data_IF_232234669825
#
_entry.id   IF_232234669825
#
_cell.length_a   1.000
_cell.length_b   1.000
_cell.length_c   1.000
_cell.angle_alpha   90.00
_cell.angle_beta   90.00
_cell.angle_gamma   90.00
#
_symmetry.space_group_name_H-M   'P 1'
#
loop_
_entity.id
_entity.type
_entity.pdbx_description
1 polymer ?
#
# COMPACT_ATOMS: atom_id res chain seq x y z
N UNK A 1 -2.31 -18.93 8.08
CA UNK A 1 -1.41 -18.18 8.57
C UNK A 1 -1.67 -17.22 8.11
N UNK A 2 -1.14 -15.97 8.71
CA UNK A 2 -1.29 -14.29 8.28
C UNK A 2 -0.24 -14.19 7.33
N UNK A 3 -0.86 -12.79 6.73
CA UNK A 3 0.83 -12.67 5.70
C UNK A 3 0.14 -10.93 5.76
N UNK A 4 1.26 -9.96 5.21
CA UNK A 4 1.54 -8.55 5.47
C UNK A 4 2.21 -8.58 3.90
N UNK A 5 1.36 -7.56 3.81
CA UNK A 5 0.86 -6.57 2.29
C UNK A 5 2.19 -5.01 2.91
N UNK A 6 3.63 -4.88 2.53
CA UNK A 6 4.38 -3.71 2.58
C UNK A 6 4.16 -3.41 1.13
N UNK A 7 4.12 -1.71 1.47
CA UNK A 7 3.82 -0.59 0.38
C UNK A 7 5.25 0.11 0.98
N UNK A 8 6.15 0.35 -0.40
CA UNK A 8 6.99 1.83 -0.07
C UNK A 8 6.79 2.80 -1.41
N UNK A 9 6.17 3.89 -1.19
CA UNK A 9 6.37 4.79 -2.12
C UNK A 9 6.40 6.52 -2.29
N UNK A 10 6.65 6.94 -3.64
CA UNK A 10 7.16 8.17 -3.36
C UNK A 10 5.48 9.15 -3.73
N UNK A 11 5.32 10.14 -2.96
CA UNK A 11 4.46 10.77 -2.76
C UNK A 11 4.16 11.84 -3.89
N UNK A 12 3.40 11.89 -4.72
CA UNK A 12 3.20 13.33 -5.60
C UNK A 12 2.47 13.91 -5.32
N UNK A 13 1.21 14.02 -4.82
CA UNK A 13 0.09 14.91 -4.66
C UNK A 13 -0.43 14.60 -3.55
N UNK A 14 -0.26 15.92 -2.79
CA UNK A 14 -1.28 15.82 -1.44
C UNK A 14 -2.74 15.96 -1.39
N UNK A 15 -3.21 16.34 -2.28
CA UNK A 15 -5.10 16.06 -1.82
C UNK A 15 -5.42 15.21 -2.63
N UNK A 16 -4.37 14.42 -3.56
CA UNK A 16 -4.86 13.15 -4.12
C UNK A 16 -4.72 12.24 -3.36
N UNK A 17 -3.31 12.13 -2.48
CA UNK A 17 -2.89 11.21 -1.28
C UNK A 17 -4.02 10.90 -0.43
N UNK A 18 -4.27 11.99 0.06
CA UNK A 18 -5.14 12.41 1.32
C UNK A 18 -6.20 11.71 1.11
N UNK A 19 -7.38 11.84 -0.52
CA UNK A 19 -8.15 11.13 -1.04
C UNK A 19 -8.28 9.94 -1.17
N UNK A 20 -7.28 9.23 -1.29
CA UNK A 20 -6.74 7.61 -1.63
C UNK A 20 -6.86 7.40 -0.20
N UNK A 21 -5.84 8.02 0.61
CA UNK A 21 -6.14 7.50 2.08
C UNK A 21 -7.40 7.26 3.19
N UNK A 22 -8.37 8.35 2.65
CA UNK A 22 -9.73 8.20 3.29
C UNK A 22 -10.49 7.15 2.89
N UNK A 23 -9.97 6.43 1.85
CA UNK A 23 -10.75 5.98 1.09
C UNK A 23 -10.31 3.80 0.94
N UNK A 24 -9.25 4.21 0.88
CA UNK A 24 -8.28 2.54 0.82
C UNK A 24 -8.52 1.87 2.23
N UNK A 25 -8.89 2.29 3.43
CA UNK A 25 -8.51 1.81 4.61
C UNK A 25 -10.50 0.92 4.51
N UNK A 26 -11.15 1.64 3.83
CA UNK A 26 -12.38 0.63 3.67
C UNK A 26 -12.39 0.04 2.54
N UNK A 27 -12.12 -0.42 1.68
CA UNK A 27 -11.50 -1.19 0.22
C UNK A 27 -10.67 -2.59 1.16
N UNK A 28 -9.36 -2.30 1.53
CA UNK A 28 -8.98 -3.30 3.05
C UNK A 28 -9.75 -4.07 3.77
N UNK A 29 -10.98 -3.17 4.63
CA UNK A 29 -11.45 -4.03 5.75
C UNK A 29 -12.72 -5.12 5.00
N UNK A 30 -13.03 -4.88 3.70
CA UNK A 30 -14.06 -5.68 3.22
C UNK A 30 -13.45 -7.39 2.72
N UNK A 31 -12.10 -7.17 2.53
CA UNK A 31 -11.38 -8.15 2.66
C UNK A 31 -10.69 -8.70 3.40
N UNK A 32 -11.24 -8.54 4.63
CA UNK A 32 -10.50 -8.98 5.94
C UNK A 32 -9.11 -8.61 6.66
N UNK A 33 -9.06 -7.35 5.65
CA UNK A 33 -7.51 -6.78 5.96
C UNK A 33 -7.31 -5.17 7.13
N UNK A 34 -6.11 -5.23 7.77
CA UNK A 34 -5.91 -4.10 8.84
C UNK A 34 -4.87 -3.43 7.99
N UNK A 35 -4.80 -1.58 8.27
CA UNK A 35 -3.72 -1.64 8.22
C UNK A 35 -3.25 -1.14 9.11
N UNK A 36 -1.11 -1.85 9.65
CA UNK A 36 -1.21 -2.23 10.75
C UNK A 36 0.10 -1.14 11.32
N UNK A 37 0.60 -0.36 10.05
CA UNK A 37 1.13 1.03 10.32
C UNK A 37 1.75 1.90 9.27
N UNK A 38 1.90 2.87 9.24
CA UNK A 38 2.20 4.02 8.01
C UNK A 38 3.41 4.50 8.75
N UNK A 39 4.33 5.09 8.05
CA UNK A 39 5.46 5.80 8.14
C UNK A 39 6.15 6.86 7.58
N UNK A 40 6.64 7.46 7.69
CA UNK A 40 7.83 8.75 6.81
C UNK A 40 9.19 7.48 6.45
N UNK A 41 9.79 7.47 6.04
CA UNK A 41 10.83 7.00 5.39
C UNK A 41 11.62 7.86 5.09
N UNK A 42 13.54 7.53 6.31
CA UNK A 42 14.51 8.24 5.79
C UNK A 42 15.28 7.68 4.65
N UNK A 43 16.38 8.41 4.78
CA UNK A 43 17.62 8.54 3.89
C UNK A 43 17.92 6.56 4.18
N UNK A 44 17.88 5.53 2.94
CA UNK A 44 18.36 4.05 3.07
C UNK A 44 19.79 4.37 3.60
N UNK A 45 20.16 2.99 4.51
CA UNK A 45 21.06 2.64 4.94
C UNK A 45 21.98 2.33 3.72
N UNK A 46 21.45 1.01 2.71
CA UNK A 46 22.08 0.79 1.84
C UNK A 46 21.03 0.90 0.71
N UNK A 47 21.01 0.94 -0.85
CA UNK A 47 19.99 0.72 -1.50
C UNK A 47 20.75 0.23 -2.87
N UNK A 48 20.90 -1.47 -2.93
CA UNK A 48 21.41 -1.60 -3.88
C UNK A 48 20.53 -2.74 -4.71
N UNK A 49 19.24 -2.67 -4.50
CA UNK A 49 18.52 -3.12 -5.27
C UNK A 49 18.23 -2.08 -6.30
N UNK A 50 18.71 -0.89 -5.94
CA UNK A 50 18.51 0.56 -6.83
C UNK A 50 16.84 1.17 -7.14
N UNK A 51 16.75 1.05 -5.57
CA UNK A 51 14.87 1.73 -6.00
C UNK A 51 14.75 2.82 -5.94
N UNK A 52 14.06 3.77 -6.56
CA UNK A 52 13.31 4.74 -6.64
C UNK A 52 13.78 5.41 -5.49
N UNK A 53 13.95 6.64 -5.51
CA UNK A 53 13.54 7.39 -4.00
C UNK A 53 12.40 7.32 -3.58
N UNK A 54 12.00 7.16 -2.16
CA UNK A 54 10.65 6.80 -1.55
C UNK A 54 10.76 7.54 -0.73
N UNK A 55 9.20 7.65 -0.11
CA UNK A 55 9.64 8.79 1.39
C UNK A 55 8.37 8.53 2.34
N UNK A 56 7.08 6.87 2.28
CA UNK A 56 6.57 6.96 3.19
C UNK A 56 6.28 5.51 2.40
N UNK A 57 5.98 4.42 3.85
CA UNK A 57 5.93 3.03 4.07
C UNK A 57 4.65 2.75 4.74
N UNK A 58 3.70 1.61 4.28
CA UNK A 58 2.67 1.10 5.03
C UNK A 58 3.14 -0.21 5.19
N UNK A 59 2.09 -1.31 6.03
CA UNK A 59 1.71 -2.45 6.35
C UNK A 59 0.40 -2.43 6.51
N UNK A 60 0.17 -3.57 6.07
CA UNK A 60 -1.25 -4.47 6.00
C UNK A 60 -0.76 -5.38 6.29
N UNK A 61 -1.65 -6.62 6.95
CA UNK A 61 -2.16 -7.65 7.55
C UNK A 61 -3.46 -8.14 6.97
N UNK A 62 -3.45 -9.61 6.45
CA UNK A 62 -4.58 -10.13 5.99
C UNK A 62 -4.47 -11.66 6.52
N UNK A 63 -6.07 -12.16 6.73
CA UNK A 63 -5.64 -13.75 7.52
C UNK A 63 -4.93 -14.60 6.49
N UNK A 64 -5.26 -14.59 5.13
CA UNK A 64 -4.69 -15.66 3.97
C UNK A 64 -4.29 -14.88 2.60
N UNK A 65 -3.65 -15.01 2.08
CA UNK A 65 -2.97 -14.95 1.06
C UNK A 65 -3.89 -14.80 -0.12
N UNK A 66 -4.51 -15.82 0.26
CA UNK A 66 -5.72 -15.18 -0.72
C UNK A 66 -6.53 -13.89 -0.65
N UNK A 67 -6.82 -13.35 0.46
CA UNK A 67 -7.28 -12.49 0.78
C UNK A 67 -6.69 -11.10 0.43
N UNK A 68 -6.01 -11.12 0.29
CA UNK A 68 -4.74 -10.01 -0.02
C UNK A 68 -5.27 -10.22 -1.63
N UNK A 69 -5.01 -11.37 -2.24
CA UNK A 69 -5.03 -11.35 -3.27
C UNK A 69 -6.21 -10.68 -4.15
N UNK A 70 -7.34 -11.00 -3.20
CA UNK A 70 -8.36 -10.70 -3.99
C UNK A 70 -8.79 -9.66 -3.92
N UNK A 71 -8.32 -8.73 -2.71
CA UNK A 71 -8.00 -7.04 -2.31
C UNK A 71 -7.57 -6.82 -3.57
N UNK A 72 -6.48 -6.81 -4.02
CA UNK A 72 -5.40 -6.68 -4.77
C UNK A 72 -6.29 -6.16 -6.26
N UNK A 73 -6.77 -7.25 -6.39
CA UNK A 73 -8.03 -7.60 -7.93
C UNK A 73 -9.19 -6.95 -7.44
N UNK A 74 -9.11 -6.36 -6.61
CA UNK A 74 -10.81 -6.21 -6.32
C UNK A 74 -11.53 -5.23 -7.39
N UNK A 75 -12.54 -4.80 -7.55
CA UNK A 75 -13.38 -3.32 -8.14
C UNK A 75 -13.39 -2.34 -7.46
N UNK A 76 -13.54 -2.73 -5.88
CA UNK A 76 -13.29 -1.55 -4.98
C UNK A 76 -12.12 -0.92 -5.09
N UNK A 77 -11.28 -1.97 -5.02
CA UNK A 77 -9.43 -1.73 -5.08
C UNK A 77 -9.07 -0.57 -6.32
N UNK A 78 -10.14 -1.33 -7.61
CA UNK A 78 -9.63 -0.74 -9.20
C UNK A 78 -10.25 0.63 -9.08
N UNK A 79 -11.13 0.63 -8.23
CA UNK A 79 -12.01 2.81 -8.41
C UNK A 79 -11.05 3.47 -7.83
N UNK A 80 -9.87 3.00 -7.12
CA UNK A 80 -8.92 3.94 -6.77
C UNK A 80 -7.65 3.89 -7.20
N UNK A 81 -7.67 3.20 -8.45
CA UNK A 81 -6.34 3.52 -9.36
C UNK A 81 -6.16 4.75 -9.71
N UNK A 82 -6.86 5.92 -10.36
CA UNK A 82 -6.88 6.51 -11.24
C UNK A 82 -6.40 7.63 -9.98
N UNK A 83 -7.02 7.58 -8.99
CA UNK A 83 -6.61 8.85 -7.96
C UNK A 83 -5.02 8.46 -6.93
N UNK A 84 -4.75 7.20 -6.99
CA UNK A 84 -3.62 6.37 -6.73
C UNK A 84 -2.17 7.16 -7.24
N UNK A 85 -2.87 6.94 -8.46
CA UNK A 85 -1.71 7.05 -9.45
C UNK A 85 -1.25 8.65 -9.92
N UNK A 86 -1.87 9.21 -9.33
CA UNK A 86 -2.09 10.77 -9.34
C UNK A 86 -0.97 11.03 -8.06
N UNK A 87 -1.56 9.97 -6.69
CA UNK A 87 -1.56 10.78 -5.40
C UNK A 87 0.13 9.88 -5.16
N UNK A 88 1.37 9.03 -5.92
CA UNK A 88 1.84 8.58 -5.62
C UNK A 88 2.32 7.37 -6.41
N UNK A 89 3.81 6.98 -6.52
CA UNK A 89 4.68 6.08 -6.91
C UNK A 89 4.48 5.02 -6.41
N UNK A 90 4.14 3.94 -6.31
CA UNK A 90 4.12 2.81 -5.40
C UNK A 90 4.66 1.67 -5.54
N UNK A 91 5.32 0.86 -4.73
CA UNK A 91 5.65 -0.70 -5.18
C UNK A 91 4.72 -1.72 -3.97
N UNK A 92 4.30 -2.43 -4.12
CA UNK A 92 3.35 -3.20 -3.52
C UNK A 92 3.46 -4.63 -3.06
N UNK A 93 3.70 -5.53 -2.42
CA UNK A 93 4.28 -6.75 -1.86
C UNK A 93 3.89 -7.49 -1.08
N UNK A 94 3.95 -8.74 -1.17
CA UNK A 94 3.18 -9.55 0.06
C UNK A 94 4.22 -10.18 0.52
N UNK A 95 4.53 -10.26 1.75
CA UNK A 95 5.64 -11.12 2.34
C UNK A 95 5.04 -12.51 3.01
N UNK A 96 4.85 -13.43 2.61
CA UNK A 96 4.33 -14.55 3.45
C UNK A 96 4.93 -14.95 4.71
N UNK A 97 4.64 -15.12 5.97
CA UNK A 97 4.86 -15.46 7.16
C UNK A 97 5.24 -16.92 7.52
#
# INVERSE_FOLDING_TARGET
MSVTVIGIFKTLGAEDFDLYRSQVGASIALYGGTVVRRGECATPFWNQLNADPFDTFVELSFAHIDDANRWAESPEYAQLLPVRDRAMQLTLFVVKN
#
